data_IF_765645954003
#
_entry.id   IF_765645954003
#
_cell.length_a   1.000
_cell.length_b   1.000
_cell.length_c   1.000
_cell.angle_alpha   90.00
_cell.angle_beta   90.00
_cell.angle_gamma   90.00
#
_symmetry.space_group_name_H-M   'P 1'
#
loop_
_entity.id
_entity.type
_entity.pdbx_description
1 polymer ?
#
# COMPACT_ATOMS: atom_id res chain seq x y z
N UNK A 1 -25.08 42.62 3.87
CA UNK A 1 -25.28 41.61 3.06
C UNK A 1 -23.97 41.18 2.72
N UNK A 2 -23.44 40.10 3.69
CA UNK A 2 -22.51 39.65 3.88
C UNK A 2 -21.87 38.43 2.16
N UNK A 3 -20.27 39.35 2.02
CA UNK A 3 -20.21 38.63 0.76
C UNK A 3 -20.45 37.50 0.60
N UNK A 4 -20.96 36.81 -0.01
CA UNK A 4 -21.04 35.44 -0.48
C UNK A 4 -19.47 35.00 -0.91
N UNK A 5 -18.70 34.23 -0.31
CA UNK A 5 -17.17 33.75 -0.34
C UNK A 5 -17.39 32.78 -1.84
N UNK A 6 -16.79 33.51 -2.79
CA UNK A 6 -16.50 32.67 -3.68
C UNK A 6 -15.91 31.60 -3.40
N UNK A 7 -16.63 30.01 -3.95
CA UNK A 7 -16.15 29.28 -3.60
C UNK A 7 -14.45 29.05 -3.99
N UNK A 8 -13.32 28.37 -3.11
CA UNK A 8 -12.47 28.34 -3.60
C UNK A 8 -12.04 27.08 -4.69
N UNK A 9 -11.68 27.03 -5.61
CA UNK A 9 -12.26 25.22 -6.72
C UNK A 9 -11.37 24.82 -6.00
N UNK A 10 -10.67 24.70 -5.15
CA UNK A 10 -9.39 23.80 -4.53
C UNK A 10 -10.16 23.43 -2.88
N UNK A 11 -10.46 24.45 -2.55
CA UNK A 11 -11.20 24.23 -0.90
C UNK A 11 -11.07 22.82 -0.39
N UNK A 12 -12.73 22.27 -1.66
CA UNK A 12 -13.63 20.50 -1.29
C UNK A 12 -11.93 19.78 -0.93
N UNK A 13 -11.20 19.39 -2.36
CA UNK A 13 -10.10 19.01 -2.32
C UNK A 13 -9.26 18.82 -1.43
N UNK A 14 -8.22 19.87 -0.45
CA UNK A 14 -7.61 20.22 0.35
C UNK A 14 -8.62 19.46 1.92
N UNK A 15 -9.70 20.30 1.28
CA UNK A 15 -10.48 19.67 2.90
C UNK A 15 -10.38 18.03 3.15
N UNK A 16 -10.83 17.49 2.03
CA UNK A 16 -10.96 16.28 2.06
C UNK A 16 -9.59 15.23 2.18
N UNK A 17 -8.89 15.55 1.85
CA UNK A 17 -7.04 15.02 1.91
C UNK A 17 -7.05 15.75 3.48
N UNK A 18 -7.10 16.62 3.65
CA UNK A 18 -6.85 17.18 5.86
C UNK A 18 -7.67 16.28 6.19
N UNK A 19 -9.31 15.61 5.80
CA UNK A 19 -10.11 14.98 6.63
C UNK A 19 -9.33 13.27 6.47
N UNK A 20 -8.81 12.89 5.61
CA UNK A 20 -8.21 11.66 5.50
C UNK A 20 -7.01 11.05 6.27
N UNK A 21 -6.13 12.17 6.25
CA UNK A 21 -4.95 12.11 7.15
C UNK A 21 -4.99 12.51 8.67
N UNK A 22 -6.42 13.30 8.64
CA UNK A 22 -6.32 13.49 10.11
C UNK A 22 -7.28 12.22 10.76
N UNK A 23 -7.61 11.50 9.70
CA UNK A 23 -8.29 10.22 10.46
C UNK A 23 -7.42 9.27 11.16
N UNK A 24 -6.39 9.13 10.43
CA UNK A 24 -4.96 7.88 10.36
C UNK A 24 -4.24 8.73 11.29
N UNK A 25 -4.50 10.01 11.92
CA UNK A 25 -3.57 10.38 13.26
C UNK A 25 -4.28 10.15 14.65
N UNK A 26 -5.68 10.53 14.39
CA UNK A 26 -6.93 9.85 15.63
C UNK A 26 -6.77 9.01 15.75
N UNK A 27 -6.41 7.66 14.96
CA UNK A 27 -6.36 6.25 15.23
C UNK A 27 -5.79 5.48 15.56
N UNK A 28 -3.97 6.53 15.11
CA UNK A 28 -2.56 5.70 15.37
C UNK A 28 -2.00 4.25 15.98
N UNK A 29 -2.79 4.72 17.03
CA UNK A 29 -2.69 3.19 17.85
C UNK A 29 -3.02 1.92 17.61
N UNK A 30 -3.95 1.88 16.66
CA UNK A 30 -4.51 0.90 16.16
C UNK A 30 -4.17 0.99 14.46
N UNK A 31 -3.98 1.69 13.92
CA UNK A 31 -4.27 1.65 12.12
C UNK A 31 -2.13 1.75 12.29
N UNK A 32 -1.54 2.51 12.62
CA UNK A 32 -0.24 2.75 12.64
C UNK A 32 0.99 1.94 13.39
N UNK A 33 0.72 2.14 14.89
CA UNK A 33 1.78 1.43 15.88
C UNK A 33 1.49 -0.47 16.43
N UNK A 34 0.29 -0.74 15.89
CA UNK A 34 -0.16 -1.89 15.93
C UNK A 34 0.91 -3.43 14.05
N UNK A 35 0.77 -2.30 12.97
CA UNK A 35 1.22 -2.89 12.15
C UNK A 35 2.76 -2.76 12.51
N UNK A 36 3.39 -1.72 12.65
CA UNK A 36 5.15 -1.45 12.83
C UNK A 36 5.67 -2.44 14.23
N UNK A 37 5.09 -2.54 15.09
CA UNK A 37 4.94 -3.75 16.15
C UNK A 37 5.09 -5.04 15.34
N UNK A 38 4.08 -5.20 15.21
CA UNK A 38 3.68 -6.48 14.24
C UNK A 38 5.04 -7.16 12.94
N UNK A 39 5.54 -6.13 12.13
CA UNK A 39 6.34 -5.92 11.26
C UNK A 39 7.63 -5.72 11.78
N UNK A 40 7.99 -5.60 13.10
CA UNK A 40 9.47 -5.46 13.98
C UNK A 40 9.30 -6.56 14.29
N UNK A 41 8.57 -7.61 15.00
CA UNK A 41 8.47 -8.80 15.86
C UNK A 41 8.75 -9.55 14.14
N UNK A 42 8.37 -9.49 13.03
CA UNK A 42 8.86 -10.40 12.14
C UNK A 42 9.90 -9.90 11.61
N UNK A 43 10.94 -9.05 11.75
CA UNK A 43 12.62 -9.00 11.23
C UNK A 43 13.29 -9.39 12.34
N UNK A 44 12.83 -9.07 13.76
CA UNK A 44 13.47 -9.62 15.03
C UNK A 44 13.48 -11.31 14.91
N UNK A 45 12.11 -12.03 15.18
CA UNK A 45 11.93 -13.31 14.79
C UNK A 45 12.49 -14.14 13.47
N UNK A 46 12.13 -13.50 12.79
CA UNK A 46 13.09 -14.58 11.30
C UNK A 46 14.45 -13.91 11.18
N UNK A 47 14.41 -12.21 11.77
CA UNK A 47 16.05 -12.17 11.09
C UNK A 47 17.37 -13.03 12.49
N UNK A 48 16.57 -13.00 13.33
CA UNK A 48 17.50 -13.71 14.34
C UNK A 48 17.51 -14.77 13.98
N UNK A 49 16.35 -15.46 13.99
CA UNK A 49 15.88 -17.35 14.19
C UNK A 49 16.59 -17.90 12.93
N UNK A 50 16.60 -17.35 11.54
CA UNK A 50 17.00 -17.84 10.47
C UNK A 50 18.22 -17.14 10.06
N UNK A 51 18.46 -16.06 10.54
CA UNK A 51 19.91 -15.77 10.16
C UNK A 51 21.02 -16.41 10.44
N UNK A 52 20.92 -17.06 12.07
CA UNK A 52 21.99 -18.07 12.10
C UNK A 52 21.78 -19.29 11.52
N UNK A 53 21.13 -19.85 10.70
CA UNK A 53 20.78 -20.69 9.17
C UNK A 53 21.46 -20.55 8.12
N UNK A 54 20.69 -19.35 7.92
CA UNK A 54 20.84 -18.94 6.57
C UNK A 54 21.64 -17.82 6.69
N UNK A 55 23.07 -17.58 5.83
CA UNK A 55 23.95 -16.78 6.09
C UNK A 55 23.68 -15.84 5.07
N UNK A 56 23.62 -15.96 3.82
CA UNK A 56 23.11 -15.13 2.77
C UNK A 56 22.16 -15.30 2.01
N UNK A 57 21.63 -14.48 1.84
CA UNK A 57 20.31 -14.63 -0.13
C UNK A 57 21.05 -13.40 -0.93
N UNK A 58 20.74 -14.10 -1.95
CA UNK A 58 21.79 -12.98 -2.90
C UNK A 58 22.70 -12.09 -2.95
N UNK A 59 23.84 -12.51 -1.90
CA UNK A 59 24.99 -11.76 -1.14
C UNK A 59 24.79 -10.88 -0.45
N UNK A 60 23.44 -10.97 0.18
CA UNK A 60 22.75 -10.09 1.53
C UNK A 60 22.47 -10.84 2.67
N UNK A 61 23.28 -10.38 4.09
CA UNK A 61 22.76 -10.94 4.88
C UNK A 61 21.15 -10.94 5.04
N UNK A 62 20.56 -12.47 5.77
CA UNK A 62 19.48 -12.50 5.14
C UNK A 62 18.19 -11.33 6.19
N UNK A 63 18.97 -11.03 7.47
CA UNK A 63 18.43 -9.79 8.48
C UNK A 63 18.27 -8.73 7.69
N UNK A 64 19.14 -8.19 6.75
CA UNK A 64 19.00 -7.21 5.60
C UNK A 64 17.85 -7.40 4.11
N UNK A 65 17.84 -8.81 4.05
CA UNK A 65 16.89 -9.25 2.82
C UNK A 65 15.58 -8.97 3.10
N UNK A 66 15.18 -9.05 3.73
CA UNK A 66 13.98 -9.47 4.37
C UNK A 66 13.01 -7.77 4.84
N UNK A 67 13.99 -6.79 5.56
CA UNK A 67 13.42 -5.47 5.38
C UNK A 67 12.56 -4.86 4.73
N UNK A 68 12.84 -4.71 3.15
CA UNK A 68 12.17 -3.91 2.13
C UNK A 68 10.80 -4.89 2.05
N UNK A 69 10.96 -6.33 1.89
CA UNK A 69 10.23 -7.05 1.49
C UNK A 69 8.84 -6.58 2.34
N UNK A 70 9.06 -6.84 4.37
CA UNK A 70 8.06 -6.07 5.07
C UNK A 70 7.57 -4.91 4.97
N UNK A 71 8.72 -3.97 4.92
CA UNK A 71 8.24 -2.96 4.49
C UNK A 71 7.17 -2.70 3.61
N UNK A 72 7.69 -3.17 2.54
CA UNK A 72 6.72 -3.25 0.61
C UNK A 72 5.12 -3.70 1.84
N UNK A 73 5.51 -5.05 2.14
CA UNK A 73 4.08 -5.63 2.94
C UNK A 73 3.12 -5.03 3.81
N UNK A 74 3.56 -4.32 4.68
CA UNK A 74 3.17 -3.32 5.79
C UNK A 74 2.48 -1.79 5.01
N UNK A 75 3.10 -1.24 4.17
CA UNK A 75 3.06 0.10 3.13
C UNK A 75 1.66 -1.14 2.15
N UNK A 76 1.54 -2.01 1.28
CA UNK A 76 0.24 -2.20 0.78
C UNK A 76 -0.83 -2.48 2.14
N UNK A 77 -0.69 -3.30 2.69
CA UNK A 77 -1.47 -3.42 3.80
C UNK A 77 -2.60 -2.22 4.23
N UNK A 78 -1.38 -1.59 4.50
CA UNK A 78 -1.87 -0.04 5.50
C UNK A 78 -2.91 0.65 4.06
N UNK A 79 -2.35 0.90 3.13
CA UNK A 79 -2.65 1.92 1.88
C UNK A 79 -3.96 0.89 1.47
N UNK A 80 -4.01 -0.08 1.67
CA UNK A 80 -5.30 -0.90 0.79
C UNK A 80 -6.41 -0.90 1.70
N UNK A 81 -5.82 -1.35 3.22
CA UNK A 81 -7.29 -1.26 4.37
C UNK A 81 -7.72 0.07 4.77
N UNK A 82 -6.87 0.99 4.75
CA UNK A 82 -7.35 2.61 4.84
C UNK A 82 -8.99 2.87 4.07
N UNK A 83 -8.34 2.82 2.66
CA UNK A 83 -9.17 2.93 1.49
C UNK A 83 -10.40 2.27 1.29
N UNK A 84 -9.98 0.66 1.52
CA UNK A 84 -11.46 0.28 1.75
C UNK A 84 -12.44 0.11 2.74
N UNK A 85 -11.47 0.99 4.17
CA UNK A 85 -12.52 1.00 5.25
C UNK A 85 -13.17 2.37 4.84
N UNK A 86 -12.36 3.38 4.11
CA UNK A 86 -13.10 4.95 4.45
C UNK A 86 -14.23 5.16 3.39
N UNK A 87 -13.76 4.37 2.26
CA UNK A 87 -14.97 4.14 1.18
C UNK A 87 -16.55 3.42 1.91
N UNK A 88 -15.97 2.33 2.14
CA UNK A 88 -17.48 1.59 2.86
C UNK A 88 -17.69 2.43 3.83
N UNK A 89 -17.23 2.82 4.87
CA UNK A 89 -17.85 3.60 5.80
C UNK A 89 -18.56 4.71 5.33
N UNK A 90 -18.10 5.54 4.31
CA UNK A 90 -18.74 6.48 3.89
C UNK A 90 -19.85 6.39 3.31
N UNK A 91 -19.95 4.98 2.45
CA UNK A 91 -21.40 4.82 2.10
C UNK A 91 -22.26 4.31 3.13
N UNK A 92 -21.93 3.46 3.66
CA UNK A 92 -22.72 2.90 4.95
C UNK A 92 -23.32 4.10 5.64
N UNK A 93 -22.36 5.07 6.64
CA UNK A 93 -22.54 5.86 6.92
C UNK A 93 -23.61 7.01 6.26
N UNK A 94 -23.48 7.30 4.98
CA UNK A 94 -23.87 7.91 4.15
C UNK A 94 -23.42 9.69 4.00
N UNK A 95 -22.06 9.81 4.87
CA UNK A 95 -21.63 10.99 4.20
C UNK A 95 -20.39 10.85 3.34
N UNK A 96 -20.50 9.56 2.56
CA UNK A 96 -20.22 9.94 0.99
C UNK A 96 -21.01 11.30 -0.11
N UNK A 97 -21.88 11.09 0.57
CA UNK A 97 -23.40 11.83 0.00
C UNK A 97 -22.98 13.07 -0.19
N UNK A 98 -22.21 13.74 0.79
CA UNK A 98 -22.04 15.05 1.09
C UNK A 98 -20.81 15.50 0.10
N UNK A 99 -19.72 14.64 -0.12
CA UNK A 99 -18.85 14.46 -0.66
C UNK A 99 -18.93 14.60 -2.39
N UNK A 100 -19.99 13.77 -2.65
CA UNK A 100 -20.67 13.54 -4.17
C UNK A 100 -21.30 14.56 -4.20
N UNK A 101 -22.36 15.40 -3.59
CA UNK A 101 -23.06 16.59 -3.50
C UNK A 101 -22.06 18.10 -3.46
N UNK A 102 -21.30 17.54 -3.36
CA UNK A 102 -19.81 18.85 -3.56
C UNK A 102 -19.19 19.57 -4.88
N UNK A 103 -19.15 20.86 -4.52
CA UNK A 103 -18.82 20.94 -6.43
C UNK A 103 -17.34 20.60 -6.60
N UNK A 104 -16.83 19.22 -6.02
CA UNK A 104 -15.62 18.82 -6.60
C UNK A 104 -15.96 17.69 -8.10
N UNK A 105 -14.43 17.88 -8.90
CA UNK A 105 -14.57 16.68 -9.92
C UNK A 105 -14.47 15.74 -9.19
N UNK A 106 -14.60 14.52 -9.89
CA UNK A 106 -14.35 13.34 -9.50
C UNK A 106 -12.90 12.98 -9.10
N UNK A 107 -12.38 13.04 -10.29
CA UNK A 107 -10.85 12.93 -9.77
C UNK A 107 -10.48 13.68 -8.42
N UNK A 108 -10.80 14.53 -8.08
CA UNK A 108 -10.60 15.30 -6.64
C UNK A 108 -10.86 14.56 -5.36
N UNK A 109 -12.11 13.89 -5.62
CA UNK A 109 -12.97 13.08 -4.97
C UNK A 109 -11.65 11.87 -4.89
N UNK A 110 -11.57 11.46 -5.75
CA UNK A 110 -10.73 10.29 -5.69
C UNK A 110 -9.62 10.25 -5.13
N UNK A 111 -8.24 11.07 -5.66
CA UNK A 111 -7.17 11.35 -5.15
C UNK A 111 -7.26 12.34 -3.33
N UNK A 112 -8.02 12.81 -3.22
CA UNK A 112 -8.42 13.02 -1.74
C UNK A 112 -8.86 11.78 -0.64
N UNK A 113 -9.60 10.59 -1.23
CA UNK A 113 -9.41 9.48 -0.72
C UNK A 113 -8.16 8.77 -1.05
N UNK A 114 -7.54 8.64 -1.80
CA UNK A 114 -6.26 8.16 -1.59
C UNK A 114 -5.13 8.70 -0.90
N UNK A 115 -5.45 10.37 -1.03
CA UNK A 115 -4.20 10.69 0.21
C UNK A 115 -4.62 9.97 1.65
N UNK A 116 -5.29 9.84 2.23
CA UNK A 116 -5.16 9.16 3.22
C UNK A 116 -4.72 7.91 3.85
N UNK A 117 -4.56 7.12 2.58
CA UNK A 117 -4.56 5.73 2.25
C UNK A 117 -2.86 5.89 2.20
N UNK A 118 -2.13 6.62 1.53
CA UNK A 118 -0.21 6.93 0.97
C UNK A 118 -0.01 7.72 2.45
N UNK A 119 -0.92 8.91 3.06
CA UNK A 119 -0.49 9.23 4.31
C UNK A 119 -0.15 7.87 5.49
N UNK A 120 -1.16 6.91 5.19
CA UNK A 120 -0.83 5.95 6.30
C UNK A 120 -0.25 4.82 6.18
N UNK A 121 0.38 4.61 4.89
CA UNK A 121 1.45 3.84 4.24
C UNK A 121 2.85 4.40 4.41
N UNK A 122 2.65 5.09 4.16
CA UNK A 122 3.99 6.21 4.21
C UNK A 122 4.52 6.31 5.65
N UNK A 123 3.59 6.64 6.76
CA UNK A 123 4.02 6.82 8.18
C UNK A 123 4.61 5.46 8.28
N UNK A 124 3.81 4.35 7.99
CA UNK A 124 4.23 2.88 8.51
C UNK A 124 5.48 2.04 7.92
N UNK A 125 5.66 2.68 6.57
CA UNK A 125 7.26 2.71 6.11
C UNK A 125 8.37 3.44 6.56
N UNK A 126 7.91 4.36 6.48
CA UNK A 126 8.99 5.17 7.36
C UNK A 126 9.23 5.00 8.79
N UNK A 127 8.01 4.89 9.47
CA UNK A 127 8.66 4.19 10.66
C UNK A 127 9.53 2.87 10.83
N UNK A 128 9.10 1.90 10.15
CA UNK A 128 9.67 0.58 10.03
C UNK A 128 11.32 0.96 8.84
N UNK A 129 11.16 1.81 8.30
CA UNK A 129 13.07 2.25 7.99
C UNK A 129 13.46 2.54 8.89
N UNK A 130 12.75 3.53 9.15
CA UNK A 130 13.67 4.44 10.47
C UNK A 130 14.00 3.57 11.68
N UNK A 131 13.62 2.30 12.19
CA UNK A 131 13.49 1.03 12.92
C UNK A 131 14.05 0.17 12.35
N UNK A 132 14.44 -0.47 11.70
CA UNK A 132 14.79 -1.29 10.32
C UNK A 132 16.49 -1.18 10.05
N UNK A 133 16.60 -0.16 9.38
CA UNK A 133 17.84 -0.06 9.00
C UNK A 133 18.69 0.36 10.19
N UNK A 134 18.89 1.21 10.98
CA UNK A 134 19.83 1.22 12.20
C UNK A 134 19.92 -0.08 12.48
N UNK A 135 19.23 -0.94 12.80
CA UNK A 135 19.04 -2.46 13.29
C UNK A 135 19.77 -3.15 12.47
N UNK A 136 19.40 -3.29 11.25
CA UNK A 136 19.74 -4.38 10.22
C UNK A 136 21.20 -4.03 9.47
N UNK A 137 21.45 -2.39 9.26
CA UNK A 137 22.45 -1.73 8.42
C UNK A 137 21.77 -2.02 6.81
N UNK A 138 20.57 -2.18 6.84
CA UNK A 138 19.95 -2.58 5.76
C UNK A 138 20.49 -1.00 4.46
N UNK A 139 20.93 -1.30 3.37
CA UNK A 139 21.35 -0.09 2.64
C UNK A 139 20.07 0.74 1.87
N UNK A 140 20.27 1.68 1.18
CA UNK A 140 19.36 2.61 0.18
C UNK A 140 19.79 3.17 -0.92
N UNK A 141 20.48 1.91 -1.39
CA UNK A 141 21.34 2.01 -2.76
C UNK A 141 20.77 2.77 -3.52
N UNK A 142 19.09 2.75 -3.88
CA UNK A 142 18.31 3.39 -5.06
C UNK A 142 17.61 4.09 -4.78
N UNK A 143 17.51 5.46 -4.22
CA UNK A 143 16.88 6.09 -3.53
C UNK A 143 15.31 6.49 -4.27
N UNK A 144 15.80 6.99 -5.72
CA UNK A 144 14.76 7.29 -6.65
C UNK A 144 13.84 6.54 -6.88
N UNK A 145 14.05 5.13 -7.53
CA UNK A 145 13.48 4.34 -7.91
C UNK A 145 12.73 3.38 -6.05
N UNK A 146 13.83 3.76 -5.34
CA UNK A 146 12.62 3.23 -3.79
C UNK A 146 11.11 4.42 -4.12
N UNK A 147 11.45 5.95 -3.88
CA UNK A 147 10.42 6.65 -3.86
C UNK A 147 9.70 6.51 -5.40
N UNK A 148 9.63 5.91 -6.59
CA UNK A 148 8.84 5.38 -7.59
C UNK A 148 8.58 4.33 -7.07
N UNK A 149 8.87 3.26 -6.35
CA UNK A 149 8.27 2.08 -6.17
C UNK A 149 6.95 2.15 -5.39
N UNK A 150 7.63 2.88 -3.91
CA UNK A 150 6.71 3.30 -3.45
C UNK A 150 5.30 4.14 -3.47
N UNK A 151 5.41 5.29 -4.16
CA UNK A 151 4.16 6.21 -4.89
C UNK A 151 3.43 5.35 -5.41
N UNK A 152 4.46 3.85 -6.90
CA UNK A 152 3.07 3.33 -7.25
C UNK A 152 2.46 2.70 -6.54
N UNK A 153 3.21 1.89 -5.45
CA UNK A 153 2.48 0.89 -4.52
C UNK A 153 1.09 1.50 -3.81
N UNK A 154 1.83 2.90 -3.32
CA UNK A 154 0.48 3.63 -2.24
C UNK A 154 -0.36 3.83 -2.83
N UNK A 155 -0.41 4.53 -4.61
CA UNK A 155 -1.29 4.67 -5.48
C UNK A 155 -1.88 3.11 -6.10
N UNK A 156 -1.48 2.41 -6.65
CA UNK A 156 -1.85 0.84 -6.44
C UNK A 156 -3.02 0.42 -5.64
N UNK A 157 -2.67 -0.05 -4.40
CA UNK A 157 -2.80 -0.47 -3.31
C UNK A 157 -4.08 0.25 -2.88
N UNK A 158 -4.09 1.91 -2.45
CA UNK A 158 -5.16 2.80 -2.27
C UNK A 158 -6.50 2.69 -3.20
N UNK A 159 -5.82 2.22 -4.90
CA UNK A 159 -6.82 2.52 -5.80
C UNK A 159 -7.64 0.89 -5.84
N UNK A 160 -6.84 -0.14 -5.49
CA UNK A 160 -7.32 -1.39 -4.90
C UNK A 160 -7.90 -1.22 -4.00
N UNK A 161 -7.79 -0.81 -2.55
CA UNK A 161 -8.54 -1.02 -1.63
C UNK A 161 -9.92 0.64 -1.65
N UNK A 162 -9.81 1.07 -2.71
CA UNK A 162 -11.29 2.36 -2.80
C UNK A 162 -12.39 0.89 -3.88
N UNK A 163 -11.63 0.36 -4.93
CA UNK A 163 -12.59 -0.23 -5.72
C UNK A 163 -13.28 -1.54 -4.74
N UNK A 164 -12.70 -2.04 -3.97
CA UNK A 164 -13.11 -3.31 -2.86
C UNK A 164 -14.07 -2.56 -2.10
N UNK A 165 -13.77 -1.13 -1.85
CA UNK A 165 -14.57 -0.51 -0.51
C UNK A 165 -15.76 -0.32 -1.49
N UNK A 166 -15.98 0.48 -2.83
CA UNK A 166 -17.13 0.31 -3.06
C UNK A 166 -18.03 -0.43 -3.74
N UNK A 167 -17.31 -1.75 -3.87
CA UNK A 167 -18.03 -2.65 -4.11
C UNK A 167 -18.60 -3.90 -2.52
N UNK A 168 -17.97 -3.58 -1.67
CA UNK A 168 -18.22 -3.96 -0.24
C UNK A 168 -19.69 -4.12 -0.05
N UNK A 169 -20.66 -4.91 0.34
CA UNK A 169 -21.79 -4.64 1.30
C UNK A 169 -21.32 -5.06 2.47
N UNK A 170 -20.60 -5.35 2.80
CA UNK A 170 -20.12 -5.62 4.48
C UNK A 170 -18.70 -5.21 4.83
N UNK A 171 -18.52 -4.86 6.12
CA UNK A 171 -17.04 -4.38 6.54
C UNK A 171 -16.52 -5.91 6.58
N UNK A 172 -16.80 -6.69 6.75
CA UNK A 172 -16.09 -8.54 6.63
C UNK A 172 -15.80 -8.59 4.95
N UNK A 173 -17.02 -8.16 4.60
CA UNK A 173 -16.02 -7.94 2.61
C UNK A 173 -14.78 -7.71 2.54
N UNK A 174 -14.68 -6.73 2.99
CA UNK A 174 -13.18 -5.71 2.83
C UNK A 174 -12.28 -6.48 3.21
N UNK A 175 -12.12 -7.14 4.71
CA UNK A 175 -11.41 -7.98 5.38
C UNK A 175 -11.42 -9.00 4.72
N UNK A 176 -12.45 -9.98 4.17
CA UNK A 176 -11.97 -10.85 3.76
C UNK A 176 -10.82 -11.06 2.26
N UNK A 177 -11.36 -9.64 1.44
CA UNK A 177 -10.60 -9.93 0.39
C UNK A 177 -9.03 -9.45 0.65
N UNK A 178 -8.49 -8.81 2.00
CA UNK A 178 -7.07 -8.61 2.57
C UNK A 178 -6.89 -10.31 3.10
N UNK A 179 -7.58 -11.11 3.18
CA UNK A 179 -7.00 -12.35 4.31
C UNK A 179 -7.24 -13.37 4.01
N UNK A 180 -8.32 -13.89 2.09
CA UNK A 180 -8.26 -14.56 1.56
C UNK A 180 -7.27 -14.16 -0.05
N UNK A 181 -6.86 -12.93 -0.26
CA UNK A 181 -6.49 -12.48 -1.35
C UNK A 181 -5.00 -11.99 -1.28
N UNK A 182 -4.66 -11.00 -0.40
CA UNK A 182 -4.35 -9.93 -0.31
C UNK A 182 -2.65 -10.96 0.53
N UNK A 183 -3.36 -11.09 1.74
CA UNK A 183 -2.07 -11.96 2.37
C UNK A 183 -1.48 -13.18 1.63
N UNK A 184 -2.35 -14.25 1.41
CA UNK A 184 -1.73 -15.42 0.61
C UNK A 184 -0.73 -14.71 -1.03
N UNK A 185 -1.40 -13.74 -1.72
CA UNK A 185 -0.35 -12.97 -2.51
C UNK A 185 0.69 -12.44 -2.03
N UNK A 186 0.52 -12.08 -0.88
CA UNK A 186 1.93 -11.22 0.05
C UNK A 186 2.95 -12.39 0.54
N UNK A 187 2.93 -13.69 0.64
CA UNK A 187 3.38 -14.63 1.44
C UNK A 187 4.14 -15.34 0.07
N UNK A 188 2.97 -15.62 -1.34
CA UNK A 188 4.16 -15.80 -2.35
C UNK A 188 4.71 -14.94 -3.19
N UNK A 189 4.73 -13.85 -2.92
CA UNK A 189 5.34 -12.80 -3.12
C UNK A 189 7.12 -12.60 -3.30
N UNK A 190 7.26 -13.32 -2.34
CA UNK A 190 9.03 -13.49 -1.96
C UNK A 190 9.48 -12.12 -0.77
N UNK A 191 8.20 -12.16 0.42
CA UNK A 191 8.62 -11.04 1.18
C UNK A 191 10.00 -11.48 1.89
N UNK A 192 10.09 -13.26 2.32
CA UNK A 192 10.88 -13.39 3.09
C UNK A 192 11.93 -14.19 2.57
N UNK A 193 11.88 -14.54 1.09
CA UNK A 193 12.61 -15.29 0.54
C UNK A 193 12.91 -15.10 -0.96
N UNK A 194 13.72 -15.04 -1.78
CA UNK A 194 14.12 -15.10 -2.98
C UNK A 194 13.39 -15.95 -3.63
N UNK A 195 12.78 -15.99 -4.74
CA UNK A 195 11.40 -16.29 -5.77
C UNK A 195 12.47 -17.71 -6.40
N UNK A 196 13.75 -17.04 -6.66
CA UNK A 196 14.19 -18.18 -7.88
C UNK A 196 14.74 -19.46 -6.45
N UNK A 197 14.79 -19.09 -5.50
CA UNK A 197 14.77 -20.61 -4.21
C UNK A 197 13.52 -21.21 -4.37
N UNK A 198 12.76 -21.06 -4.95
CA UNK A 198 11.96 -21.97 -5.05
C UNK A 198 11.94 -23.26 -5.96
N UNK A 199 11.42 -24.29 -5.74
CA UNK A 199 11.44 -25.45 -6.93
C UNK A 199 9.98 -25.28 -7.87
N UNK A 200 10.08 -25.34 -8.93
CA UNK A 200 8.89 -25.58 -9.84
C UNK A 200 7.87 -26.30 -9.10
N UNK A 201 6.63 -26.74 -8.88
CA UNK A 201 6.27 -25.18 -10.09
C UNK A 201 5.64 -23.54 -9.06
N UNK A 202 6.38 -23.83 -7.23
CA UNK A 202 5.95 -22.85 -6.66
C UNK A 202 6.73 -21.33 -7.33
N UNK A 203 7.97 -21.56 -7.89
CA UNK A 203 8.90 -20.31 -8.50
C UNK A 203 7.77 -19.56 -9.52
N UNK A 204 7.06 -20.36 -10.43
CA UNK A 204 6.19 -19.98 -11.40
C UNK A 204 4.54 -19.68 -11.08
N UNK A 205 4.34 -19.70 -10.20
CA UNK A 205 2.99 -18.86 -9.30
C UNK A 205 3.51 -17.96 -9.16
N UNK A 206 4.86 -18.16 -8.40
CA UNK A 206 5.33 -16.30 -7.84
C UNK A 206 5.25 -15.54 -8.93
N UNK A 207 5.55 -15.98 -10.13
CA UNK A 207 6.37 -14.91 -11.02
C UNK A 207 4.61 -14.31 -11.93
N UNK A 208 3.57 -15.19 -11.48
CA UNK A 208 2.26 -14.65 -11.73
C UNK A 208 1.66 -14.23 -11.11
N UNK A 209 2.15 -14.04 -9.93
CA UNK A 209 2.05 -12.73 -8.83
C UNK A 209 2.40 -11.35 -8.89
N UNK A 210 1.16 -10.79 -8.96
CA UNK A 210 1.73 -9.23 -9.32
C UNK A 210 2.55 -8.69 -8.02
N UNK A 211 2.12 -9.09 -6.76
CA UNK A 211 2.68 -8.80 -5.63
C UNK A 211 3.97 -8.50 -5.33
N UNK A 212 4.12 -9.90 -6.15
CA UNK A 212 6.21 -10.20 -6.15
C UNK A 212 6.70 -9.09 -6.50
N UNK A 213 6.05 -8.29 -8.03
CA UNK A 213 6.99 -7.35 -8.50
C UNK A 213 6.92 -6.04 -7.50
N UNK A 214 5.89 -6.19 -6.88
CA UNK A 214 5.69 -4.42 -5.98
C UNK A 214 7.01 -5.07 -4.58
N UNK A 215 6.95 -6.22 -4.34
CA UNK A 215 8.18 -6.69 -3.51
C UNK A 215 9.72 -6.30 -3.94
N UNK A 216 9.63 -6.78 -5.21
CA UNK A 216 11.44 -6.90 -5.59
C UNK A 216 11.61 -5.49 -6.37
N UNK A 217 10.64 -4.57 -6.97
CA UNK A 217 10.68 -2.90 -6.51
C UNK A 217 11.38 -1.82 -6.02
N UNK A 218 10.70 -2.68 -4.92
CA UNK A 218 11.12 -1.53 -3.30
C UNK A 218 12.20 -2.42 -2.50
N UNK A 219 12.35 -3.98 -2.79
CA UNK A 219 13.65 -4.21 -2.84
C UNK A 219 14.96 -3.80 -3.82
N UNK A 220 14.84 -3.83 -4.74
CA UNK A 220 15.70 -2.96 -5.44
C UNK A 220 16.06 -1.74 -5.04
N UNK A 221 15.48 -0.25 -4.71
CA UNK A 221 15.56 0.46 -4.39
C UNK A 221 16.35 1.12 -2.70
N UNK A 222 16.20 -0.22 -2.32
CA UNK A 222 16.68 -1.00 -1.12
C UNK A 222 18.55 -1.23 -1.04
N UNK A 223 18.33 -2.56 -1.75
CA UNK A 223 19.81 -2.91 -2.06
C UNK A 223 20.25 -2.86 -3.73
N UNK A 224 19.69 -2.74 -4.74
CA UNK A 224 20.20 -2.21 -5.75
C UNK A 224 20.21 -3.87 -6.57
N UNK A 225 19.54 -4.76 -5.86
CA UNK A 225 19.36 -6.25 -6.81
C UNK A 225 18.07 -6.52 -6.87
N UNK A 226 17.56 -6.72 -8.10
CA UNK A 226 16.06 -7.77 -8.05
C UNK A 226 16.44 -9.25 -8.68
N UNK A 227 15.03 -9.46 -8.67
CA UNK A 227 14.97 -10.97 -9.29
C UNK A 227 14.78 -11.60 -10.21
N UNK A 228 14.21 -10.64 -11.05
CA UNK A 228 13.92 -10.55 -12.67
C UNK A 228 14.01 -9.03 -13.18
N UNK A 229 14.92 -8.36 -12.78
CA UNK A 229 15.21 -7.75 -13.32
C UNK A 229 14.55 -5.94 -13.27
N UNK A 230 14.80 -4.75 -12.78
CA UNK A 230 13.84 -3.79 -12.07
C UNK A 230 13.08 -3.04 -13.20
N UNK A 231 13.51 -2.84 -14.63
CA UNK A 231 12.61 -2.62 -15.67
C UNK A 231 11.78 -3.05 -15.91
N UNK A 232 11.38 -4.72 -15.43
CA UNK A 232 10.23 -5.51 -15.45
C UNK A 232 9.46 -5.36 -14.81
N UNK A 233 10.05 -5.38 -13.08
CA UNK A 233 9.11 -4.94 -11.64
C UNK A 233 8.58 -3.43 -11.66
N UNK A 234 9.27 -2.71 -12.03
CA UNK A 234 8.41 -1.46 -12.42
C UNK A 234 7.37 -1.28 -13.45
N UNK A 235 7.85 -1.77 -14.29
CA UNK A 235 6.61 -2.16 -15.56
C UNK A 235 5.68 -2.88 -15.24
N UNK A 236 5.29 -3.86 -14.53
CA UNK A 236 4.59 -4.93 -14.25
C UNK A 236 3.42 -4.03 -13.16
N UNK A 237 4.53 -2.93 -12.05
CA UNK A 237 3.73 -2.44 -11.65
C UNK A 237 3.00 -1.18 -11.82
N UNK A 238 3.96 -0.16 -12.16
CA UNK A 238 3.38 0.65 -12.91
C UNK A 238 1.87 0.60 -14.00
N UNK A 239 1.54 -0.88 -14.64
CA UNK A 239 1.03 -0.91 -15.50
C UNK A 239 -0.69 -1.65 -14.55
N UNK A 240 -0.18 -2.46 -13.44
CA UNK A 240 -1.01 -2.82 -12.41
C UNK A 240 -1.62 -1.39 -11.58
N UNK A 241 -0.77 -0.64 -11.46
CA UNK A 241 -1.18 0.87 -11.23
C UNK A 241 -2.10 1.67 -11.50
N UNK A 242 -1.92 1.71 -12.91
CA UNK A 242 -1.77 2.40 -13.53
C UNK A 242 -3.86 2.16 -14.01
N UNK A 243 -3.83 0.57 -14.04
CA UNK A 243 -5.19 0.14 -14.31
C UNK A 243 -5.88 -0.26 -13.05
N UNK A 244 -5.15 -0.04 -12.25
CA UNK A 244 -6.19 0.16 -10.79
C UNK A 244 -6.53 1.39 -10.63
N UNK A 245 -5.76 2.96 -10.61
CA UNK A 245 -6.37 4.06 -11.34
C UNK A 245 -7.55 4.11 -12.06
N UNK A 246 -7.13 4.26 -13.27
CA UNK A 246 -8.20 4.18 -14.04
C UNK A 246 -9.74 3.63 -13.56
N UNK A 247 -9.54 2.04 -12.99
CA UNK A 247 -11.00 2.03 -12.59
C UNK A 247 -11.90 2.59 -11.61
N UNK A 248 -10.74 2.89 -10.70
CA UNK A 248 -11.16 3.66 -9.32
C UNK A 248 -11.37 5.06 -9.91
N UNK A 249 -11.09 5.50 -10.40
CA UNK A 249 -11.63 6.90 -11.35
C UNK A 249 -12.70 6.58 -11.82
N UNK A 250 -12.87 5.31 -12.74
CA UNK A 250 -13.90 5.47 -13.40
C UNK A 250 -15.32 5.10 -12.40
N UNK A 251 -14.84 4.37 -11.77
CA UNK A 251 -16.22 3.95 -10.44
C UNK A 251 -16.64 5.97 -9.87
N UNK A 252 -15.75 6.60 -9.40
CA UNK A 252 -16.20 8.01 -8.98
C UNK A 252 -16.74 8.95 -10.42
N UNK A 253 -16.37 8.34 -11.80
CA UNK A 253 -17.01 9.50 -12.61
C UNK A 253 -18.55 8.66 -13.27
N UNK A 254 -18.44 7.59 -12.70
CA UNK A 254 -20.06 6.87 -13.18
C UNK A 254 -21.17 7.04 -12.27
N UNK A 255 -20.49 7.42 -11.11
CA UNK A 255 -21.50 7.81 -9.56
C UNK A 255 -21.76 6.57 -9.44
N UNK A 256 -21.89 5.06 -9.59
CA UNK A 256 -22.31 3.94 -9.93
C UNK A 256 -21.91 3.15 -8.44
N UNK A 257 -22.77 2.77 -7.80
CA UNK A 257 -22.05 2.00 -6.25
C UNK A 257 -22.10 3.24 -5.26
N UNK A 258 -21.74 4.15 -5.82
CA UNK A 258 -21.02 4.85 -4.35
C UNK A 258 -22.36 5.48 -3.44
N UNK A 259 -23.44 5.17 -3.78
CA UNK A 259 -24.51 5.79 -2.92
C UNK A 259 -25.02 4.52 -2.56
N UNK A 260 -25.73 4.01 -1.32
CA UNK A 260 -26.43 2.89 -0.73
C UNK A 260 -27.31 2.18 -1.71
#
# INVERSE_FOLDING_TARGET
MSGVAVPRPWSGFYWLCRRECHRVLKLWTQTTLAPVVSSLLFIVVFGLSLGGRINEVQGFPYEVFIVPGLVAMAMAQAAYSNNASTIYQGRSDRFMDDVLASPMHAWQMNVGYLAGGAFRALIIGGALAALAVPITGAPVEQPLFLLVAVLLLVAGFGALGTIVGVHAESFDHTSFINNIVILPLTFLGGVFYSVDSLGSPWEQISHANPLFYVVDAVRYGFLGTSDVGAPISFAVLAAMTLGLLAWSQHLFTSGRKLKP
#
